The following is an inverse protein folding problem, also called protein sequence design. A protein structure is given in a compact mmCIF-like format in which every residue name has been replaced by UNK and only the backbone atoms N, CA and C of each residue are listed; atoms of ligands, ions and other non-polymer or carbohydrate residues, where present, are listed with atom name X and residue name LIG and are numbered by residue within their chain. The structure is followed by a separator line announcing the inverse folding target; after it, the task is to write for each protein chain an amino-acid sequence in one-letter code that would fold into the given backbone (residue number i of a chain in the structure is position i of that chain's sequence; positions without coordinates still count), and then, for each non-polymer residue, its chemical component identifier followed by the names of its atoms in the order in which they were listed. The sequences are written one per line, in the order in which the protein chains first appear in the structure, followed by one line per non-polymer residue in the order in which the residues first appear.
data_IF_674022436271
#
_entry.id   IF_674022436271
#
_cell.length_a   1.000
_cell.length_b   1.000
_cell.length_c   1.000
_cell.angle_alpha   90.00
_cell.angle_beta   90.00
_cell.angle_gamma   90.00
#
_symmetry.space_group_name_H-M   'P 1'
#
loop_
_entity.id
_entity.type
_entity.pdbx_description
1 polymer ?
#
# COMPACT_ATOMS: atom_id res chain seq x y z
N UNK A 1 15.90 -28.79 -14.94
CA UNK A 1 15.51 -27.04 -14.96
C UNK A 1 15.12 -26.29 -13.16
N UNK A 2 16.21 -24.99 -13.58
CA UNK A 2 15.89 -24.27 -12.11
C UNK A 2 14.97 -24.41 -11.77
N UNK A 3 14.61 -24.60 -10.15
CA UNK A 3 13.59 -24.25 -9.66
C UNK A 3 13.30 -22.99 -9.51
N UNK A 4 14.37 -21.62 -9.16
CA UNK A 4 14.38 -20.41 -9.17
C UNK A 4 13.74 -19.73 -10.29
N UNK A 5 13.88 -20.26 -11.36
CA UNK A 5 13.32 -19.21 -13.00
C UNK A 5 11.45 -19.58 -12.43
N UNK A 6 11.00 -20.57 -11.69
CA UNK A 6 10.03 -21.05 -11.81
C UNK A 6 9.18 -20.20 -11.15
N UNK A 7 9.06 -19.69 -9.48
CA UNK A 7 8.92 -18.52 -8.36
C UNK A 7 8.88 -17.24 -9.22
N UNK A 8 9.73 -16.70 -9.91
CA UNK A 8 9.78 -15.30 -10.31
C UNK A 8 8.81 -15.30 -11.17
N UNK A 9 8.57 -16.08 -12.32
CA UNK A 9 7.57 -16.41 -13.67
C UNK A 9 6.41 -16.52 -12.77
N UNK A 10 6.27 -17.21 -11.83
CA UNK A 10 4.64 -17.79 -11.47
C UNK A 10 4.29 -15.95 -10.95
N UNK A 11 5.20 -15.32 -9.81
CA UNK A 11 4.65 -14.02 -9.76
C UNK A 11 4.66 -13.14 -10.62
N UNK A 12 5.88 -12.83 -11.88
CA UNK A 12 4.79 -12.40 -13.09
C UNK A 12 3.61 -12.25 -13.55
N UNK A 13 3.13 -14.02 -14.27
CA UNK A 13 1.91 -14.24 -14.28
C UNK A 13 0.86 -13.56 -13.29
N UNK A 14 1.26 -13.67 -12.00
CA UNK A 14 -0.08 -13.44 -10.98
C UNK A 14 0.28 -11.85 -10.82
N UNK A 15 1.25 -11.32 -11.20
CA UNK A 15 1.33 -9.76 -11.22
C UNK A 15 0.49 -8.94 -12.74
N UNK A 16 0.85 -9.84 -14.01
CA UNK A 16 -0.20 -9.64 -14.96
C UNK A 16 -1.57 -9.91 -15.07
N UNK A 17 -2.27 -10.90 -14.14
CA UNK A 17 -3.24 -11.64 -14.23
C UNK A 17 -4.16 -9.66 -13.34
N UNK A 18 -3.42 -9.23 -12.40
CA UNK A 18 -4.39 -7.88 -11.78
C UNK A 18 -3.92 -6.52 -12.59
N UNK A 19 -3.09 -6.76 -13.50
CA UNK A 19 -3.16 -5.35 -14.15
C UNK A 19 -4.33 -5.27 -14.98
N UNK A 20 -5.45 -5.49 -14.82
CA UNK A 20 -6.92 -5.02 -15.60
C UNK A 20 -7.22 -3.45 -15.43
N UNK A 21 -6.39 -3.19 -16.18
CA UNK A 21 -6.18 -1.73 -16.54
C UNK A 21 -7.22 -1.46 -17.58
N UNK A 22 -8.37 -0.47 -17.60
CA UNK A 22 -9.13 -0.65 -18.32
C UNK A 22 -8.02 0.54 -19.93
N UNK A 23 -7.18 1.14 -19.33
CA UNK A 23 -6.43 1.32 -20.33
C UNK A 23 -4.80 0.54 -20.86
N UNK A 24 -4.33 0.26 -22.01
CA UNK A 24 -3.15 -0.55 -22.52
C UNK A 24 -1.99 0.29 -22.32
N UNK A 25 -2.66 2.22 -22.06
CA UNK A 25 -0.84 2.96 -21.89
C UNK A 25 -0.92 2.66 -20.38
N UNK A 26 -1.86 2.90 -19.76
CA UNK A 26 -1.64 2.71 -17.76
C UNK A 26 -1.26 1.13 -17.84
N UNK A 27 -1.66 -0.03 -18.48
CA UNK A 27 -0.82 -1.33 -18.50
C UNK A 27 0.31 -1.19 -18.60
N UNK A 28 0.60 -0.73 -19.31
CA UNK A 28 2.01 -0.61 -20.22
C UNK A 28 3.07 0.11 -19.14
N UNK A 29 2.53 1.24 -18.20
CA UNK A 29 3.25 2.02 -17.13
C UNK A 29 3.29 1.08 -15.97
N UNK A 30 2.04 0.87 -15.51
CA UNK A 30 2.72 0.12 -14.59
C UNK A 30 3.54 -1.26 -14.93
N UNK A 31 3.61 -1.98 -15.91
CA UNK A 31 4.15 -3.33 -16.08
C UNK A 31 6.04 -2.66 -15.91
N UNK A 32 6.24 -1.22 -16.77
CA UNK A 32 7.49 -0.75 -16.90
C UNK A 32 7.95 -0.48 -15.52
N UNK A 33 7.21 0.26 -14.67
CA UNK A 33 7.43 0.59 -13.25
C UNK A 33 7.31 -0.74 -12.21
N UNK A 34 6.68 -1.61 -12.37
CA UNK A 34 7.27 -3.16 -11.53
C UNK A 34 8.22 -3.91 -12.07
N UNK A 35 8.51 -4.01 -12.92
CA UNK A 35 9.66 -4.60 -13.90
C UNK A 35 11.11 -4.00 -13.35
N UNK A 36 10.72 -2.71 -13.38
CA UNK A 36 11.84 -1.31 -12.91
C UNK A 36 12.15 -1.37 -11.79
N UNK A 37 11.39 -1.37 -10.56
CA UNK A 37 11.13 -1.49 -9.32
C UNK A 37 12.19 -2.81 -9.15
N UNK A 38 11.66 -4.16 -9.96
CA UNK A 38 12.09 -5.30 -9.77
C UNK A 38 13.70 -5.63 -10.76
N UNK A 39 13.47 -4.80 -11.13
CA UNK A 39 15.34 -5.28 -11.58
C UNK A 39 16.27 -4.93 -11.13
N UNK A 40 15.85 -3.35 -10.24
CA UNK A 40 16.95 -2.36 -9.35
C UNK A 40 17.04 -3.17 -7.85
N UNK A 41 16.00 -3.95 -7.71
CA UNK A 41 16.22 -4.44 -6.24
C UNK A 41 16.76 -6.09 -6.74
N UNK A 42 17.19 -6.49 -7.75
CA UNK A 42 17.69 -7.75 -8.38
C UNK A 42 19.79 -7.20 -8.11
N UNK A 43 19.37 -6.06 -8.86
CA UNK A 43 20.85 -5.84 -8.96
C UNK A 43 21.40 -5.06 -7.82
N UNK A 44 20.50 -4.34 -7.19
CA UNK A 44 20.95 -4.08 -5.82
C UNK A 44 21.35 -5.36 -4.67
N UNK A 45 20.33 -6.14 -4.92
CA UNK A 45 20.81 -7.67 -3.90
C UNK A 45 21.85 -7.94 -4.21
N UNK A 46 22.01 -7.69 -5.80
CA UNK A 46 23.48 -9.01 -6.02
C UNK A 46 24.88 -7.70 -5.80
N UNK A 47 24.46 -6.61 -5.71
CA UNK A 47 25.83 -5.83 -5.15
C UNK A 47 25.97 -5.73 -3.59
N UNK A 48 25.00 -5.72 -2.57
CA UNK A 48 24.63 -6.36 -0.79
C UNK A 48 25.39 -6.95 -0.79
N UNK A 49 25.15 -8.78 -1.88
CA UNK A 49 25.21 -10.08 -1.32
C UNK A 49 24.26 -10.09 -0.56
N UNK A 50 22.98 -10.17 -1.04
CA UNK A 50 21.27 -10.58 -0.82
C UNK A 50 20.83 -12.03 -2.03
N UNK A 51 19.95 -12.07 -1.55
CA UNK A 51 19.24 -13.31 -2.28
C UNK A 51 18.75 -12.48 -3.67
N UNK A 52 19.19 -12.54 -4.59
CA UNK A 52 18.34 -12.14 -5.97
C UNK A 52 16.47 -12.23 -6.33
N UNK A 53 16.60 -13.30 -5.91
CA UNK A 53 15.17 -13.78 -6.51
C UNK A 53 13.88 -13.33 -5.62
N UNK A 54 14.34 -13.32 -4.57
CA UNK A 54 13.51 -12.83 -3.35
C UNK A 54 13.10 -11.31 -3.15
N UNK A 55 14.50 -10.25 -3.62
CA UNK A 55 14.79 -8.87 -3.96
C UNK A 55 13.99 -8.94 -5.22
N UNK A 56 14.04 -9.47 -6.42
CA UNK A 56 13.33 -9.37 -7.67
C UNK A 56 11.80 -9.62 -7.43
N UNK A 57 11.41 -10.89 -6.66
CA UNK A 57 9.30 -10.67 -6.29
C UNK A 57 9.01 -9.86 -5.53
N UNK A 58 9.85 -9.19 -4.55
CA UNK A 58 9.54 -8.25 -3.56
C UNK A 58 9.47 -6.73 -4.23
N UNK A 59 10.53 -6.67 -5.24
CA UNK A 59 10.00 -5.52 -6.15
C UNK A 59 8.46 -5.44 -7.37
N UNK A 60 8.13 -7.09 -7.61
CA UNK A 60 7.12 -7.04 -8.29
C UNK A 60 5.43 -6.89 -7.59
N UNK A 61 5.90 -7.38 -6.55
CA UNK A 61 4.58 -7.38 -5.33
C UNK A 61 4.47 -6.22 -4.64
N UNK A 62 5.34 -4.75 -4.77
CA UNK A 62 5.54 -3.54 -3.75
C UNK A 62 4.25 -2.94 -3.47
N UNK A 63 3.81 -2.83 -4.81
CA UNK A 63 2.51 -1.76 -4.90
C UNK A 63 1.03 -2.90 -5.53
N UNK A 64 1.26 -3.95 -4.76
CA UNK A 64 0.16 -5.02 -5.63
C UNK A 64 -1.58 -4.37 -5.26
N UNK A 65 -1.52 -3.46 -3.90
CA UNK A 65 -2.87 -3.38 -3.67
C UNK A 65 -3.90 -2.06 -4.30
N UNK A 66 -2.34 -1.19 -4.68
CA UNK A 66 -2.56 -0.01 -5.98
C UNK A 66 -3.00 -0.28 -6.88
N UNK A 67 -2.43 -1.16 -8.04
CA UNK A 67 -3.14 -1.95 -9.30
C UNK A 67 -3.86 -2.66 -9.13
N UNK A 68 -4.49 -3.13 -7.78
CA UNK A 68 -5.49 -4.24 -7.66
C UNK A 68 -6.84 -3.03 -7.27
N UNK A 69 -6.64 -2.17 -6.49
CA UNK A 69 -7.89 -1.54 -6.70
C UNK A 69 -7.77 0.12 -6.45
N UNK A 70 -6.52 0.88 -7.36
CA UNK A 70 -6.19 1.91 -7.59
C UNK A 70 -6.62 3.05 -6.61
N UNK A 71 -6.33 2.56 -5.03
CA UNK A 71 -6.34 3.14 -4.06
C UNK A 71 -4.24 3.63 -3.45
N UNK A 72 -3.73 4.79 -3.30
CA UNK A 72 -2.74 5.37 -2.85
C UNK A 72 -2.18 5.32 -1.64
N UNK A 73 -3.42 5.45 -0.64
CA UNK A 73 -3.46 5.44 0.18
C UNK A 73 -2.44 4.10 1.70
N UNK A 74 -1.41 4.26 2.35
CA UNK A 74 -0.44 3.46 3.08
C UNK A 74 -0.29 1.90 2.13
N UNK A 75 0.50 2.46 1.04
CA UNK A 75 0.71 1.34 -0.26
C UNK A 75 1.68 0.27 0.77
N UNK A 76 2.43 0.60 1.34
CA UNK A 76 3.27 -0.63 1.93
C UNK A 76 2.25 -1.67 2.65
N UNK A 77 1.34 -0.99 3.95
CA UNK A 77 0.62 -1.81 4.71
C UNK A 77 -0.52 -2.38 4.05
N UNK A 78 -1.04 -1.91 3.20
CA UNK A 78 -2.36 -2.01 2.10
C UNK A 78 -1.78 -3.38 1.05
N UNK A 79 -0.21 -3.14 0.54
CA UNK A 79 -0.04 -3.78 -0.67
C UNK A 79 0.61 -6.07 0.45
N UNK A 80 1.46 -5.14 1.32
CA UNK A 80 1.82 -6.38 2.68
C UNK A 80 0.37 -7.41 3.02
N UNK A 81 -0.05 -6.40 3.58
CA UNK A 81 -1.66 -6.84 3.53
C UNK A 81 -2.43 -7.90 2.84
N UNK A 82 -2.31 -7.56 1.50
CA UNK A 82 -3.26 -7.49 0.47
C UNK A 82 -2.08 -9.07 -0.22
N UNK A 83 -0.72 -9.01 0.15
CA UNK A 83 -0.28 -10.18 -0.71
C UNK A 83 0.30 -11.55 0.22
N UNK A 84 0.11 -10.97 1.46
CA UNK A 84 0.67 -12.16 2.60
C UNK A 84 -0.46 -13.87 2.24
N UNK A 85 -1.76 -13.18 2.08
CA UNK A 85 -2.52 -14.79 1.88
C UNK A 85 -1.83 -15.45 0.67
N UNK A 86 -1.70 -14.26 -0.62
CA UNK A 86 -1.51 -14.57 -2.04
C UNK A 86 -0.17 -15.58 -1.72
N UNK A 87 0.68 -15.14 -1.72
CA UNK A 87 2.42 -16.02 -1.06
C UNK A 87 1.94 -16.98 0.27
N UNK A 88 1.07 -17.19 0.71
CA UNK A 88 1.01 -18.23 1.78
C UNK A 88 0.25 -19.44 0.88
N UNK A 89 -0.55 -19.02 -0.02
CA UNK A 89 -1.32 -19.89 -0.94
C UNK A 89 -0.98 -20.69 -1.54
N UNK A 90 -0.11 -20.12 -2.14
CA UNK A 90 1.37 -20.16 -3.54
C UNK A 90 2.39 -21.24 -3.25
N UNK A 91 2.61 -21.33 -1.40
CA UNK A 91 3.39 -21.79 -0.78
C UNK A 91 4.65 -22.72 -1.51
N UNK A 92 4.92 -21.80 -2.35
CA UNK A 92 6.32 -21.47 -2.92
C UNK A 92 7.50 -20.97 -2.41
N UNK A 93 7.23 -20.62 -0.97
CA UNK A 93 7.68 -20.00 -0.32
C UNK A 93 8.12 -19.91 0.92
N UNK A 94 9.35 -20.63 2.11
CA UNK A 94 9.59 -20.73 3.16
C UNK A 94 8.19 -19.58 3.54
N UNK A 95 8.81 -19.51 5.43
CA UNK A 95 8.08 -18.90 6.21
C UNK A 95 9.07 -17.57 6.45
N UNK A 96 10.34 -17.78 6.27
CA UNK A 96 11.10 -16.69 6.32
C UNK A 96 11.23 -15.73 5.29
N UNK A 97 11.34 -16.21 4.19
CA UNK A 97 11.18 -15.75 2.81
C UNK A 97 10.18 -14.94 2.87
N UNK A 98 9.00 -15.31 3.13
CA UNK A 98 7.22 -14.69 3.38
C UNK A 98 7.70 -13.60 3.77
N UNK A 99 8.25 -13.60 5.39
CA UNK A 99 8.58 -12.93 6.22
C UNK A 99 8.99 -11.39 5.77
N UNK A 100 10.45 -11.74 4.95
CA UNK A 100 11.39 -11.23 4.27
C UNK A 100 10.41 -10.30 3.25
N UNK A 101 10.17 -10.96 2.45
CA UNK A 101 9.43 -10.20 1.37
C UNK A 101 7.91 -9.16 1.90
N UNK A 102 7.16 -9.92 3.26
CA UNK A 102 5.64 -9.06 3.80
C UNK A 102 6.43 -7.61 4.21
N UNK A 103 7.62 -7.72 4.70
CA UNK A 103 8.17 -6.95 5.54
C UNK A 103 8.94 -5.74 4.77
N UNK A 104 9.45 -5.90 4.31
CA UNK A 104 10.24 -5.20 3.20
C UNK A 104 9.16 -4.28 2.24
N UNK A 105 8.29 -4.90 1.75
CA UNK A 105 6.77 -4.26 1.13
C UNK A 105 6.23 -3.37 2.63
N UNK A 106 5.79 -4.01 3.68
CA UNK A 106 5.12 -3.04 4.46
C UNK A 106 5.82 -1.59 5.33
N UNK A 107 7.70 -1.55 4.92
CA UNK A 107 8.20 -0.90 5.61
C UNK A 107 8.62 -0.22 4.13
N UNK A 108 8.33 -0.39 3.15
CA UNK A 108 8.73 0.42 1.75
C UNK A 108 8.43 2.21 1.80
N UNK A 109 7.53 2.83 2.39
CA UNK A 109 7.25 3.90 2.54
C UNK A 109 8.24 4.86 4.33
N UNK A 110 8.45 4.06 4.56
CA UNK A 110 9.14 4.11 6.05
C UNK A 110 10.71 4.85 6.36
N UNK A 111 11.07 5.88 5.03
CA UNK A 111 12.10 6.73 5.03
C UNK A 111 12.89 7.12 6.21
N UNK A 112 12.17 7.63 6.70
CA UNK A 112 12.35 8.11 8.29
C UNK A 112 13.29 7.13 9.30
N UNK A 113 13.31 5.97 8.77
CA UNK A 113 13.66 5.05 9.83
C UNK A 113 14.69 3.91 8.94
N UNK A 114 15.44 2.97 9.72
CA UNK A 114 16.12 2.38 8.97
C UNK A 114 15.78 1.18 9.80
N UNK A 115 15.49 0.46 8.48
CA UNK A 115 15.11 -1.11 9.06
C UNK A 115 16.15 -2.25 8.47
N UNK A 116 15.66 -3.40 8.04
CA UNK A 116 16.58 -4.82 7.11
C UNK A 116 17.01 -4.55 6.35
N UNK A 117 17.85 -5.53 5.81
CA UNK A 117 18.59 -5.21 4.55
C UNK A 117 17.88 -5.19 3.67
N UNK A 118 16.60 -5.94 3.53
CA UNK A 118 15.69 -5.96 1.92
C UNK A 118 14.56 -5.19 2.11
N UNK A 119 14.23 -4.41 3.46
CA UNK A 119 13.49 -3.68 3.67
C UNK A 119 14.40 -2.05 2.92
N UNK A 120 15.77 -1.65 3.22
CA UNK A 120 16.42 -0.77 2.54
C UNK A 120 16.79 -0.71 1.72
N UNK A 121 16.71 -2.35 0.37
CA UNK A 121 16.95 -2.33 -0.29
C UNK A 121 15.93 -1.86 -1.44
N UNK A 122 14.67 -2.70 -1.03
CA UNK A 122 13.31 -2.01 -1.36
C UNK A 122 13.20 -0.24 -1.78
N UNK A 123 13.77 0.03 -0.61
CA UNK A 123 13.29 1.96 -0.63
C UNK A 123 14.41 1.88 -1.78
N UNK A 124 15.46 1.54 -2.04
CA UNK A 124 16.31 2.29 -2.87
C UNK A 124 15.60 1.98 -4.04
N UNK A 125 15.18 0.75 -4.43
CA UNK A 125 15.00 0.16 -5.60
C UNK A 125 13.82 1.01 -6.26
N UNK A 126 13.17 1.03 -5.06
CA UNK A 126 11.99 2.51 -4.92
C UNK A 126 12.29 3.46 -5.89
N UNK A 127 13.11 4.43 -5.18
CA UNK A 127 13.85 5.62 -5.29
C UNK A 127 14.69 5.18 -6.61
N UNK A 128 15.35 4.43 -7.25
CA UNK A 128 15.99 4.56 -7.89
C UNK A 128 14.73 4.44 -9.25
N UNK A 129 13.87 3.54 -9.56
CA UNK A 129 13.03 3.55 -10.73
C UNK A 129 11.99 5.07 -10.63
N UNK A 130 11.79 5.67 -9.43
CA UNK A 130 11.15 6.44 -9.71
C UNK A 130 12.26 8.03 -10.60
N UNK A 131 13.50 7.81 -9.72
CA UNK A 131 14.26 8.85 -10.50
C UNK A 131 14.80 8.40 -11.53
N UNK A 132 15.15 7.59 -12.44
CA UNK A 132 15.35 6.90 -13.89
C UNK A 132 14.10 7.44 -14.72
N UNK A 133 12.72 6.96 -14.40
CA UNK A 133 11.76 7.27 -15.09
C UNK A 133 11.07 8.84 -15.01
N UNK A 134 11.92 9.83 -14.17
CA UNK A 134 11.38 11.14 -14.23
C UNK A 134 12.60 11.66 -14.87
N UNK A 135 12.82 12.33 -15.92
CA UNK A 135 13.70 13.24 -15.83
C UNK A 135 14.49 14.35 -15.85
N UNK A 136 13.17 14.99 -14.62
CA UNK A 136 13.34 16.16 -14.11
C UNK A 136 14.42 15.91 -13.04
N UNK A 137 14.56 14.90 -12.74
CA UNK A 137 16.34 14.67 -12.05
C UNK A 137 16.00 15.27 -10.73
N UNK A 138 14.96 15.56 -9.94
CA UNK A 138 14.85 16.43 -8.71
C UNK A 138 14.64 15.67 -8.00
N UNK A 139 15.21 15.55 -6.73
CA UNK A 139 15.13 14.75 -5.08
C UNK A 139 14.46 15.02 -4.31
N UNK A 140 13.41 14.88 -3.52
CA UNK A 140 12.90 15.16 -2.17
C UNK A 140 14.56 16.00 -1.43
N UNK A 141 14.51 16.96 -0.54
CA UNK A 141 15.28 16.89 0.57
C UNK A 141 15.73 15.37 1.75
N UNK A 142 14.09 14.93 1.61
CA UNK A 142 14.16 13.46 2.44
C UNK A 142 14.53 12.36 2.00
N UNK A 143 15.25 12.24 0.75
CA UNK A 143 15.49 11.32 -0.06
C UNK A 143 17.24 11.42 -0.27
N UNK A 144 17.63 12.91 -0.18
CA UNK A 144 19.52 13.10 -1.21
C UNK A 144 19.93 12.28 0.07
N UNK A 145 20.19 11.81 1.33
CA UNK A 145 21.16 11.22 1.48
C UNK A 145 21.06 9.86 1.36
N UNK A 146 19.65 9.22 0.99
CA UNK A 146 19.50 8.05 0.82
C UNK A 146 20.02 7.82 -0.88
N UNK A 147 19.77 8.85 -1.89
CA UNK A 147 20.51 8.82 -2.89
C UNK A 147 22.06 9.10 -3.33
N UNK A 148 22.81 9.88 -2.59
CA UNK A 148 24.30 9.90 -2.23
C UNK A 148 25.03 8.66 -1.84
N UNK A 149 24.42 7.86 -0.81
CA UNK A 149 24.60 6.69 -0.59
C UNK A 149 24.30 5.72 -1.71
N UNK A 150 23.56 5.40 -1.92
CA UNK A 150 23.33 4.34 -3.36
C UNK A 150 24.05 4.93 -4.71
N UNK A 151 24.04 5.96 -4.96
CA UNK A 151 24.92 6.69 -5.91
C UNK A 151 26.47 6.18 -5.88
N UNK A 152 26.99 6.35 -4.35
CA UNK A 152 28.04 6.06 -4.06
C UNK A 152 28.54 4.73 -3.83
N UNK A 153 27.71 3.34 -4.08
CA UNK A 153 27.58 2.61 -3.87
C UNK A 153 28.04 2.35 -5.25
N UNK A 154 26.89 2.73 -6.78
CA UNK A 154 27.06 2.62 -7.82
C UNK A 154 28.19 2.81 -8.37
N UNK A 155 28.92 3.77 -7.81
CA UNK A 155 30.00 4.67 -8.43
C UNK A 155 29.34 5.30 -9.54
N UNK A 156 28.19 6.12 -9.67
CA UNK A 156 27.37 7.34 -10.19
C UNK A 156 27.95 8.76 -9.37
N UNK A 157 28.21 9.66 -10.29
CA UNK A 157 28.70 10.87 -9.64
C UNK A 157 27.49 11.32 -9.00
N UNK A 158 27.68 11.97 -7.78
CA UNK A 158 26.81 12.64 -6.77
C UNK A 158 25.53 13.88 -7.03
N UNK A 159 26.29 14.61 -8.41
CA UNK A 159 25.81 15.88 -9.08
C UNK A 159 24.77 15.80 -10.00
N UNK A 160 24.59 14.42 -10.15
CA UNK A 160 23.27 13.95 -11.20
C UNK A 160 21.84 14.33 -10.58
N UNK A 161 21.68 15.19 -9.19
CA UNK A 161 20.15 15.08 -9.42
C UNK A 161 20.39 16.79 -8.69
N UNK A 162 19.43 17.64 -8.76
CA UNK A 162 18.65 18.73 -8.35
C UNK A 162 17.66 18.62 -6.59
N UNK A 163 18.54 18.89 -5.73
CA UNK A 163 17.72 18.86 -4.50
C UNK A 163 16.52 20.10 -4.43
N UNK A 164 15.48 19.42 -4.44
CA UNK A 164 13.81 20.52 -4.31
C UNK A 164 13.90 20.72 -3.09
N UNK A 165 14.39 21.58 -2.48
CA UNK A 165 14.12 22.53 -0.68
C UNK A 165 12.35 22.58 -1.38
N UNK A 166 11.68 21.88 -0.28
CA UNK A 166 10.02 22.70 -0.64
C UNK A 166 10.08 24.46 -0.07
N UNK A 167 9.97 24.97 -0.59
CA UNK A 167 9.39 26.71 -1.06
C UNK A 167 8.41 26.24 -0.27
N UNK A 168 7.98 27.06 1.09
CA UNK A 168 6.75 27.31 1.88
C UNK A 168 5.98 27.69 0.73
N UNK A 169 5.34 26.94 -0.02
CA UNK A 169 4.19 27.40 -0.35
C UNK A 169 2.88 26.04 -0.85
N UNK A 170 2.30 25.98 -0.07
CA UNK A 170 0.88 25.68 0.13
C UNK A 170 1.05 24.13 0.84
N UNK A 171 0.92 24.39 2.01
CA UNK A 171 -0.03 23.83 3.03
C UNK A 171 -1.35 24.20 2.07
N UNK A 172 -1.74 23.15 1.42
CA UNK A 172 -3.23 23.26 1.41
C UNK A 172 -3.85 22.54 2.28
N UNK A 173 -3.91 23.57 3.21
CA UNK A 173 -5.17 23.69 4.47
C UNK A 173 -6.43 23.20 3.71
N UNK A 174 -7.20 22.36 4.10
CA UNK A 174 -8.05 22.02 3.23
C UNK A 174 -9.19 23.01 3.58
N UNK A 175 -9.17 23.56 2.17
CA UNK A 175 -10.09 24.92 2.00
C UNK A 175 -11.61 24.95 2.51
N UNK A 176 -11.65 24.21 3.67
CA UNK A 176 -13.26 24.31 3.94
C UNK A 176 -13.38 23.98 5.66
N UNK A 177 -12.49 24.30 6.56
CA UNK A 177 -12.98 24.37 7.64
C UNK A 177 -13.22 23.28 8.86
N UNK A 178 -14.16 22.55 8.33
CA UNK A 178 -15.15 21.36 8.56
C UNK A 178 -14.48 20.44 8.83
N UNK A 179 -14.53 20.10 10.83
CA UNK A 179 -14.34 19.14 11.49
C UNK A 179 -14.27 17.56 10.99
N UNK A 180 -13.32 16.83 10.68
CA UNK A 180 -13.71 15.93 10.03
C UNK A 180 -14.47 14.79 10.65
N UNK A 181 -14.79 14.37 11.50
CA UNK A 181 -15.87 14.06 12.30
C UNK A 181 -17.08 14.15 12.11
N UNK A 182 -17.62 16.03 12.31
CA UNK A 182 -19.07 16.03 11.58
C UNK A 182 -19.09 15.72 10.14
N UNK A 183 -17.49 16.02 8.95
CA UNK A 183 -18.20 15.47 7.40
C UNK A 183 -18.35 13.65 7.81
N UNK A 184 -17.78 12.72 8.66
CA UNK A 184 -18.19 11.88 8.76
C UNK A 184 -19.65 11.32 9.15
N UNK A 185 -19.86 12.26 9.72
CA UNK A 185 -21.31 11.98 10.35
C UNK A 185 -22.34 12.00 9.09
N UNK A 186 -22.03 13.40 8.66
CA UNK A 186 -23.08 14.27 7.54
C UNK A 186 -23.27 12.87 5.94
N UNK A 187 -22.26 12.18 6.14
CA UNK A 187 -21.75 11.62 4.59
C UNK A 187 -22.60 9.93 5.33
N UNK A 188 -22.38 9.57 6.78
CA UNK A 188 -22.66 8.25 7.36
C UNK A 188 -24.09 8.66 6.95
N UNK A 189 -25.19 9.41 7.29
CA UNK A 189 -26.68 9.93 7.33
C UNK A 189 -26.96 10.02 6.07
N UNK A 190 -25.99 10.77 4.80
CA UNK A 190 -26.86 10.68 3.40
C UNK A 190 -26.83 9.10 2.91
N UNK A 191 -25.35 8.55 3.68
CA UNK A 191 -25.43 6.96 2.94
C UNK A 191 -26.60 5.94 3.26
N UNK A 192 -26.65 6.03 4.61
CA UNK A 192 -27.58 5.37 5.13
C UNK A 192 -28.79 5.57 4.55
N UNK A 193 -29.28 6.67 4.24
CA UNK A 193 -30.69 6.97 3.42
C UNK A 193 -31.08 6.41 2.09
N UNK A 194 -29.68 6.23 2.00
CA UNK A 194 -29.87 5.41 0.59
C UNK A 194 -29.94 3.96 0.01
N UNK A 195 -30.96 3.19 1.60
CA UNK A 195 -30.96 2.04 1.29
C UNK A 195 -30.51 0.71 0.45
N UNK A 196 -29.09 0.89 1.09
CA UNK A 196 -28.13 0.00 0.25
C UNK A 196 -28.65 -1.20 0.75
N UNK A 197 -28.38 -2.07 -0.07
CA UNK A 197 -28.53 -3.52 -0.03
C UNK A 197 -27.24 -4.15 -0.21
N UNK A 198 -26.19 -5.16 1.06
CA UNK A 198 -25.39 -5.64 1.05
C UNK A 198 -25.57 -6.93 -0.05
N UNK A 199 -25.65 -6.97 -0.93
CA UNK A 199 -25.90 -7.57 -2.18
C UNK A 199 -24.68 -7.37 -3.56
N UNK A 200 -24.30 -8.31 -4.20
CA UNK A 200 -23.24 -7.77 -5.84
C UNK A 200 -23.64 -6.82 -6.53
N UNK A 201 -25.23 -6.76 -6.69
CA UNK A 201 -25.87 -6.39 -7.40
C UNK A 201 -25.91 -4.93 -7.12
N UNK A 202 -26.04 -4.85 -6.11
CA UNK A 202 -26.21 -3.24 -5.29
C UNK A 202 -24.79 -2.52 -5.65
N UNK A 203 -24.38 -1.37 -6.81
CA UNK A 203 -23.66 -0.65 -6.79
C UNK A 203 -23.00 0.44 -5.61
N UNK A 204 -23.74 0.79 -5.07
CA UNK A 204 -22.99 1.21 -3.59
C UNK A 204 -22.49 1.09 -2.67
N UNK A 205 -23.32 -0.93 -2.27
CA UNK A 205 -22.24 -1.58 -2.11
C UNK A 205 -20.80 -2.17 -2.54
N UNK A 206 -21.08 -2.55 -3.72
CA UNK A 206 -20.03 -2.55 -4.26
C UNK A 206 -19.02 -1.75 -4.15
N UNK A 207 -19.06 -0.06 -3.88
CA UNK A 207 -18.05 0.64 -4.02
C UNK A 207 -17.49 0.88 -2.64
N UNK A 208 -18.62 0.26 -1.93
CA UNK A 208 -17.79 -0.05 -0.47
C UNK A 208 -16.87 -0.89 0.02
N UNK A 209 -17.27 -2.15 -0.46
CA UNK A 209 -16.06 -3.43 -0.68
C UNK A 209 -15.01 -3.25 -1.55
N UNK A 210 -14.84 -2.30 -2.30
CA UNK A 210 -13.70 -2.07 -3.03
C UNK A 210 -12.65 -2.21 -2.69
N UNK A 211 -12.50 -1.51 -1.40
CA UNK A 211 -11.05 -1.44 -0.37
C UNK A 211 -10.49 -2.75 -0.06
N UNK A 212 -11.32 -3.68 -0.15
CA UNK A 212 -10.78 -5.20 -0.12
C UNK A 212 -10.47 -5.92 -1.39
N UNK A 213 -9.37 -6.31 -1.64
CA UNK A 213 -9.12 -6.70 -2.92
C UNK A 213 -9.44 -8.25 -3.04
N UNK A 214 -9.69 -9.06 -2.15
CA UNK A 214 -10.39 -10.09 -2.55
C UNK A 214 -11.16 -10.71 -3.11
N UNK A 215 -11.24 -11.41 -4.58
CA UNK A 215 -12.00 -11.83 -5.55
C UNK A 215 -13.66 -11.85 -4.80
N UNK A 216 -14.00 -12.40 -4.13
CA UNK A 216 -15.08 -12.95 -3.31
C UNK A 216 -15.56 -12.34 -2.30
N UNK A 217 -14.71 -10.74 -2.29
CA UNK A 217 -15.00 -9.78 -1.06
C UNK A 217 -16.40 -9.48 -0.52
N UNK A 218 -17.03 -9.09 -2.12
CA UNK A 218 -18.59 -9.14 -1.45
C UNK A 218 -19.69 -9.95 -1.09
N UNK A 219 -19.56 -11.58 -1.71
CA UNK A 219 -19.87 -12.62 -1.16
C UNK A 219 -19.67 -12.87 0.91
N UNK A 220 -18.25 -12.19 0.87
CA UNK A 220 -17.66 -12.31 2.58
C UNK A 220 -18.36 -11.13 3.23
N UNK A 221 -18.41 -10.54 2.66
CA UNK A 221 -19.42 -8.86 3.60
C UNK A 221 -20.76 -9.16 3.14
N UNK A 222 -21.54 -9.98 2.84
CA UNK A 222 -23.00 -9.88 2.68
C UNK A 222 -23.44 -10.18 4.04
N UNK A 223 -24.69 -9.38 4.39
CA UNK A 223 -25.14 -9.30 5.06
C UNK A 223 -24.31 -8.58 6.27
N UNK A 224 -22.88 -8.73 6.24
CA UNK A 224 -21.88 -8.16 7.63
C UNK A 224 -21.04 -7.40 7.02
N UNK A 225 -21.54 -6.23 6.45
CA UNK A 225 -20.83 -4.81 5.75
C UNK A 225 -20.79 -3.76 6.53
N UNK A 226 -21.62 -3.71 8.00
CA UNK A 226 -21.61 -2.38 8.71
C UNK A 226 -20.15 -2.08 8.93
N UNK A 227 -19.17 -2.35 9.55
CA UNK A 227 -17.81 -1.96 9.29
C UNK A 227 -16.97 -1.40 7.76
N UNK A 228 -17.63 -2.27 6.98
CA UNK A 228 -16.97 -1.93 5.82
C UNK A 228 -17.67 -0.42 5.32
N UNK A 229 -18.64 -0.18 5.69
CA UNK A 229 -19.82 1.10 5.55
C UNK A 229 -19.05 1.98 6.14
N UNK A 230 -18.75 2.24 7.69
CA UNK A 230 -18.28 2.62 8.63
C UNK A 230 -16.72 3.44 7.73
N UNK A 231 -15.91 1.97 7.57
CA UNK A 231 -15.01 2.62 6.65
C UNK A 231 -14.84 3.06 5.37
N UNK A 232 -16.08 2.71 4.82
CA UNK A 232 -16.51 4.13 3.74
C UNK A 232 -16.48 5.22 3.90
N UNK A 233 -17.07 5.49 4.87
CA UNK A 233 -17.25 6.74 5.36
C UNK A 233 -16.43 7.46 5.75
N UNK A 234 -15.50 7.07 6.51
CA UNK A 234 -14.00 7.49 7.00
C UNK A 234 -13.32 7.69 6.07
N UNK A 235 -13.05 7.18 4.92
CA UNK A 235 -12.27 7.05 3.67
C UNK A 235 -12.85 8.32 2.61
N UNK A 236 -14.03 8.37 2.54
CA UNK A 236 -14.98 9.62 1.87
C UNK A 236 -15.11 11.09 2.88
N UNK A 237 -14.91 11.19 4.07
CA UNK A 237 -14.66 11.69 4.83
C UNK A 237 -12.77 12.95 5.38
N UNK A 238 -12.63 11.96 4.47
CA UNK A 238 -10.78 11.74 4.88
C UNK A 238 -10.06 11.49 5.91
N UNK A 239 -10.59 10.89 6.61
CA UNK A 239 -9.99 9.83 7.68
C UNK A 239 -9.31 9.05 7.06
N UNK A 240 -8.20 8.94 6.59
CA UNK A 240 -7.64 7.95 5.59
C UNK A 240 -6.91 6.47 6.83
N UNK A 241 -7.50 5.62 6.26
CA UNK A 241 -7.06 4.43 6.81
C UNK A 241 -6.62 3.31 6.01
N UNK A 242 -5.55 2.50 6.86
CA UNK A 242 -5.21 1.31 6.10
C UNK A 242 -6.73 -0.19 6.34
N UNK A 243 -5.94 -1.13 5.29
CA UNK A 243 -7.30 -1.64 5.30
C UNK A 243 -7.19 -2.96 6.53
N UNK A 244 -5.77 -2.39 7.39
CA UNK A 244 -5.79 -3.64 8.59
C UNK A 244 -4.87 -2.16 9.21
N UNK A 245 -5.30 -2.10 10.29
CA UNK A 245 -4.52 -0.98 11.42
C UNK A 245 -2.64 -1.95 11.41
N UNK A 246 -1.90 -1.38 11.48
CA UNK A 246 -0.41 -1.65 11.98
C UNK A 246 -0.84 -2.50 13.34
N UNK A 247 -0.29 -4.26 13.65
CA UNK A 247 -0.79 -5.14 15.10
C UNK A 247 -1.87 -5.39 14.82
N UNK A 248 -2.44 -5.00 14.45
CA UNK A 248 -4.15 -5.25 14.38
C UNK A 248 -4.47 -6.74 14.13
N UNK A 249 -5.45 -7.52 14.58
CA UNK A 249 -5.65 -8.71 14.55
C UNK A 249 -6.27 -9.30 13.12
N UNK A 250 -7.09 -8.43 12.79
CA UNK A 250 -8.62 -8.18 11.82
C UNK A 250 -8.45 -7.18 10.91
N UNK A 251 -9.01 -7.23 9.48
CA UNK A 251 -9.08 -6.06 8.89
C UNK A 251 -10.22 -4.99 9.30
N UNK A 252 -9.88 -3.93 8.97
CA UNK A 252 -11.22 -2.84 9.27
C UNK A 252 -12.59 -3.16 8.38
N UNK A 253 -12.83 -4.38 7.77
CA UNK A 253 -14.15 -4.64 7.56
C UNK A 253 -14.90 -5.09 8.33
N UNK A 254 -14.25 -5.59 9.75
CA UNK A 254 -14.95 -6.10 11.10
C UNK A 254 -15.11 -5.44 11.91
N UNK A 255 -16.33 -5.28 12.59
CA UNK A 255 -16.65 -4.52 13.90
C UNK A 255 -15.68 -4.95 14.72
N UNK A 256 -15.02 -5.77 15.62
CA UNK A 256 -14.00 -5.65 16.83
C UNK A 256 -12.73 -4.93 16.58
N UNK A 257 -12.45 -5.08 14.73
CA UNK A 257 -11.43 -4.50 14.34
C UNK A 257 -11.47 -2.90 14.30
N UNK A 258 -12.64 -2.24 14.09
CA UNK A 258 -12.71 -0.90 14.24
C UNK A 258 -13.00 -0.39 15.42
N UNK A 259 -13.50 -1.59 16.51
CA UNK A 259 -13.45 -1.18 17.94
C UNK A 259 -12.20 -0.84 18.43
N UNK A 260 -11.03 -1.89 18.38
CA UNK A 260 -10.01 -1.93 18.83
C UNK A 260 -8.89 -0.54 18.27
N UNK A 261 -9.49 -0.33 16.99
CA UNK A 261 -8.78 1.18 16.40
C UNK A 261 -9.24 2.17 17.46
N UNK A 262 -10.56 2.13 17.33
CA UNK A 262 -11.11 3.33 18.26
C UNK A 262 -10.92 3.36 19.64
N UNK A 263 -10.41 2.38 20.21
CA UNK A 263 -9.87 2.73 21.32
C UNK A 263 -8.38 2.87 21.43
N UNK A 264 -7.94 3.00 20.97
CA UNK A 264 -5.93 3.97 20.74
C UNK A 264 -6.32 4.97 20.78
N UNK A 265 -5.28 5.12 21.79
CA UNK A 265 -5.23 6.65 22.57
C UNK A 265 -5.08 7.73 21.46
N UNK A 266 -4.40 7.74 20.31
CA UNK A 266 -4.28 8.90 19.17
C UNK A 266 -5.33 9.13 18.55
N UNK A 267 -6.59 8.17 18.71
CA UNK A 267 -7.70 8.09 18.05
C UNK A 267 -8.92 9.29 18.33
N UNK A 268 -9.01 8.96 19.21
CA UNK A 268 -10.05 9.86 20.59
C UNK A 268 -11.11 9.35 19.35
N UNK A 269 -11.83 7.99 18.77
CA UNK A 269 -12.97 7.79 18.86
C UNK A 269 -13.78 7.12 19.33
N UNK A 270 -13.01 6.88 20.79
CA UNK A 270 -13.81 5.78 21.86
C UNK A 270 -14.41 6.96 22.60
N UNK A 271 -16.01 6.40 23.03
CA UNK A 271 -16.38 6.89 24.22
C UNK A 271 -16.96 6.37 25.24
N UNK A 272 -16.90 6.34 26.42
CA UNK A 272 -17.77 5.42 27.32
C UNK A 272 -19.15 5.90 27.32
N UNK A 273 -20.47 5.38 27.31
CA UNK A 273 -21.45 5.94 28.06
C UNK A 273 -21.35 6.63 29.26
N UNK A 274 -21.36 7.55 29.87
CA UNK A 274 -21.23 8.03 31.32
C UNK A 274 -22.60 7.54 31.60
N UNK A 275 -22.98 6.27 32.43
CA UNK A 275 -23.91 5.24 33.01
C UNK A 275 -23.28 6.25 34.44
N UNK A 276 -23.85 7.55 34.75
CA UNK A 276 -24.43 8.27 35.58
C UNK A 276 -25.85 8.19 35.35
N UNK A 277 -26.53 7.52 36.10
CA UNK A 277 -28.11 7.45 36.01
C UNK A 277 -28.26 7.61 37.54
#
# INVERSE_FOLDING_TARGET
MNSSRNRLESIRVLVNEILDLDSLVNRQEAYAQLNGVSSFASMLAMKRGLETEIAAITGLLHNYYFYKTGISYFPGINSAETVRPIIRDLNIFSKDEQLTILRAIFYQNQRGKVHGPYDELIKDAIMLNNFFQNLDHTVSHMDVQRFHNVFGELSIPKDQFEEVVPTNHNEKITKNGKDKRSLLADISEELASQNIIGIPEDKLYTEICHYWPDPDIYKVLQGNWCAAFVYHCCMQAGILLPIRYPNGNYRLAGVGAIFEWAQLPETGFFYYDDQNF
#
